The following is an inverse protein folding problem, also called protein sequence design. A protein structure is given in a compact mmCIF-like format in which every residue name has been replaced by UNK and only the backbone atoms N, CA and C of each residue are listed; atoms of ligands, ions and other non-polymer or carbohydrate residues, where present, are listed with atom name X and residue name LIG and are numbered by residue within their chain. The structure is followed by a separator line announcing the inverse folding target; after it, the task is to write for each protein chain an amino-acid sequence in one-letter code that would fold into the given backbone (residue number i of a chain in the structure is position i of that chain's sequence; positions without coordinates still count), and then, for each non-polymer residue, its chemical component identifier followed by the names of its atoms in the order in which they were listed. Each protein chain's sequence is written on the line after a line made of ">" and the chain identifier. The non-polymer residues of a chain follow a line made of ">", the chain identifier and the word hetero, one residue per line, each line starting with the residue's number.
data_IF_826512008241
#
_entry.id   IF_826512008241
#
_cell.length_a   1.000
_cell.length_b   1.000
_cell.length_c   1.000
_cell.angle_alpha   90.00
_cell.angle_beta   90.00
_cell.angle_gamma   90.00
#
_symmetry.space_group_name_H-M   'P 1'
#
loop_
_entity.id
_entity.type
_entity.pdbx_description
1 polymer ?
#
# COMPACT_ATOMS: atom_id res chain seq x y z
N UNK A 1 9.36 -5.91 -10.66
CA UNK A 1 10.03 -4.26 -10.54
C UNK A 1 8.53 -3.99 -9.32
N UNK A 2 7.67 -3.44 -9.61
CA UNK A 2 6.25 -3.01 -8.67
C UNK A 2 6.64 -3.54 -7.34
N UNK A 3 6.82 -5.28 -7.31
CA UNK A 3 7.04 -6.00 -6.15
C UNK A 3 8.56 -4.99 -4.99
N UNK A 4 9.58 -5.15 -5.75
CA UNK A 4 10.61 -4.59 -5.18
C UNK A 4 10.03 -2.59 -4.66
N UNK A 5 9.78 -1.96 -5.25
CA UNK A 5 9.02 -0.98 -5.08
C UNK A 5 8.24 -0.65 -4.19
N UNK A 6 7.05 -1.92 -3.75
CA UNK A 6 6.34 -1.79 -2.66
C UNK A 6 7.03 -2.27 -1.79
N UNK A 7 7.78 -3.15 -1.83
CA UNK A 7 8.57 -3.75 -0.71
C UNK A 7 9.43 -2.61 0.10
N UNK A 8 10.24 -1.24 -0.82
CA UNK A 8 11.02 -0.38 -0.25
C UNK A 8 9.63 0.57 0.41
N UNK A 9 8.33 0.58 0.12
CA UNK A 9 7.80 1.41 0.27
C UNK A 9 6.34 1.26 2.05
N UNK A 10 6.43 -0.02 1.34
CA UNK A 10 5.10 -0.90 2.31
C UNK A 10 4.86 -0.19 3.73
N UNK A 11 5.74 0.33 4.50
CA UNK A 11 5.85 1.22 6.08
C UNK A 11 5.85 2.00 6.31
N UNK A 12 6.08 3.49 4.85
CA UNK A 12 6.92 4.22 5.12
C UNK A 12 5.81 5.28 5.93
N UNK A 13 6.79 5.97 6.85
CA UNK A 13 6.49 6.56 7.46
C UNK A 13 5.11 5.80 8.59
N UNK A 14 5.55 4.94 9.42
CA UNK A 14 4.62 3.95 10.32
C UNK A 14 4.97 4.69 11.67
N UNK A 15 4.07 4.90 12.44
CA UNK A 15 4.00 5.93 13.80
C UNK A 15 4.29 5.31 14.83
N UNK A 16 4.91 3.93 14.59
CA UNK A 16 4.88 2.41 15.73
C UNK A 16 3.96 2.55 16.34
N UNK A 17 2.54 2.20 15.77
CA UNK A 17 1.74 2.10 16.43
C UNK A 17 0.52 0.91 15.02
N UNK A 18 -0.12 0.17 15.87
CA UNK A 18 -1.00 -0.48 15.34
C UNK A 18 -2.62 -0.08 14.39
N UNK A 19 -3.35 -0.52 13.56
CA UNK A 19 -4.34 0.05 13.09
C UNK A 19 -5.57 -0.20 13.83
N UNK A 20 -5.22 -0.85 14.83
CA UNK A 20 -6.66 -1.18 16.11
C UNK A 20 -6.19 -0.17 17.12
N UNK A 21 -5.14 -0.54 17.02
CA UNK A 21 -4.88 1.50 18.33
C UNK A 21 -5.35 3.03 17.43
N UNK A 22 -4.39 3.18 16.21
CA UNK A 22 -5.58 3.93 15.78
C UNK A 22 -6.59 4.31 15.73
N UNK A 23 -7.89 3.17 14.98
CA UNK A 23 -8.76 3.45 15.10
C UNK A 23 -9.81 3.04 16.80
N UNK A 24 -8.95 3.09 17.68
CA UNK A 24 -9.21 2.76 19.16
C UNK A 24 -9.29 4.18 19.61
N UNK A 25 -8.46 5.04 19.22
CA UNK A 25 -8.08 6.25 19.46
C UNK A 25 -8.61 7.22 18.89
N UNK A 26 -9.53 6.53 17.80
CA UNK A 26 -9.92 8.02 16.74
C UNK A 26 -8.92 8.90 16.05
N UNK A 27 -7.88 8.30 15.81
CA UNK A 27 -6.65 8.97 15.08
C UNK A 27 -6.94 9.59 14.17
N UNK A 28 -7.12 10.56 13.49
CA UNK A 28 -7.19 11.16 12.51
C UNK A 28 -7.11 10.49 11.00
N UNK A 29 -5.94 9.83 10.71
CA UNK A 29 -5.57 8.78 9.98
C UNK A 29 -6.92 8.10 10.01
N UNK A 30 -7.26 7.37 10.89
CA UNK A 30 -8.27 6.15 10.74
C UNK A 30 -9.81 6.86 10.49
N UNK A 31 -9.98 8.16 10.69
CA UNK A 31 -11.16 8.81 10.00
C UNK A 31 -10.88 8.79 9.06
N UNK A 32 -10.13 9.21 8.60
CA UNK A 32 -9.51 9.77 6.91
C UNK A 32 -9.71 8.37 6.32
N UNK A 33 -9.24 7.35 6.58
CA UNK A 33 -9.05 5.88 5.75
C UNK A 33 -10.61 5.16 6.17
N UNK A 34 -11.64 5.67 7.14
CA UNK A 34 -12.52 4.76 7.30
C UNK A 34 -12.20 3.64 7.65
N UNK A 35 -11.55 3.75 9.05
CA UNK A 35 -11.17 2.35 9.85
C UNK A 35 -10.85 1.33 8.62
N UNK A 36 -10.27 1.78 7.62
CA UNK A 36 -10.19 0.02 6.58
C UNK A 36 -8.02 0.19 6.15
N UNK A 37 -7.87 -0.68 6.55
CA UNK A 37 -6.51 -0.86 6.29
C UNK A 37 -5.45 0.75 6.67
N UNK A 38 -5.44 0.78 7.63
CA UNK A 38 -5.49 2.76 7.94
C UNK A 38 -3.57 2.69 7.82
N UNK A 39 -3.23 2.12 8.55
CA UNK A 39 -1.66 2.24 7.95
C UNK A 39 -1.15 2.15 6.41
N UNK A 40 -1.65 0.62 6.13
CA UNK A 40 -1.35 0.42 4.90
C UNK A 40 -1.91 1.27 3.46
N UNK A 41 -3.20 2.29 3.78
CA UNK A 41 -3.36 3.23 3.13
C UNK A 41 -2.51 4.26 3.01
N UNK A 42 -1.97 4.91 4.41
CA UNK A 42 -1.10 5.66 4.54
C UNK A 42 0.16 5.73 4.02
N UNK A 43 0.75 4.10 4.20
CA UNK A 43 2.05 3.97 3.53
C UNK A 43 2.20 4.24 2.06
N UNK A 44 1.34 3.75 0.97
CA UNK A 44 0.69 3.89 -0.12
C UNK A 44 0.99 5.18 -0.67
N UNK A 45 -0.07 5.81 -0.14
CA UNK A 45 -0.88 7.27 -0.16
C UNK A 45 0.53 8.46 0.01
N UNK A 46 1.22 8.28 1.11
CA UNK A 46 2.30 9.41 1.38
C UNK A 46 3.74 8.88 0.54
N UNK A 47 3.68 7.50 0.06
CA UNK A 47 4.97 7.64 -0.89
C UNK A 47 4.59 7.99 -1.96
N UNK A 48 3.36 7.66 -2.73
CA UNK A 48 2.97 8.04 -3.83
C UNK A 48 2.97 9.73 -3.70
N UNK A 49 2.33 10.33 -2.92
CA UNK A 49 2.74 11.78 -2.97
C UNK A 49 4.16 12.25 -2.86
N UNK A 50 5.01 11.59 -2.46
CA UNK A 50 6.55 12.36 -2.34
C UNK A 50 6.96 11.86 -3.50
N UNK A 51 6.62 10.70 -4.08
CA UNK A 51 7.42 10.35 -5.86
C UNK A 51 6.82 11.50 -6.14
N UNK A 52 5.28 12.08 -6.96
CA UNK A 52 4.80 13.26 -7.36
C UNK A 52 5.45 14.45 -6.85
N UNK A 53 6.36 14.92 -5.69
CA UNK A 53 5.89 15.78 -5.50
C UNK A 53 6.94 16.58 -5.86
N UNK A 54 8.05 15.73 -6.82
CA UNK A 54 9.20 16.76 -7.22
C UNK A 54 9.60 16.14 -8.90
N UNK A 55 9.97 16.63 -9.90
CA UNK A 55 9.61 16.17 -11.13
C UNK A 55 11.54 15.02 -11.30
N UNK A 56 12.03 15.74 -10.42
CA UNK A 56 13.69 14.98 -9.98
C UNK A 56 13.23 13.69 -9.70
N UNK A 57 12.38 13.02 -8.95
CA UNK A 57 12.28 12.09 -8.18
C UNK A 57 11.31 10.47 -9.33
N UNK A 58 10.96 11.40 -10.61
CA UNK A 58 10.45 10.51 -11.21
C UNK A 58 11.45 9.54 -12.21
N UNK A 59 11.59 8.49 -11.89
CA UNK A 59 12.79 7.57 -11.85
C UNK A 59 11.90 6.46 -13.18
N UNK A 60 10.59 6.60 -13.23
CA UNK A 60 9.42 5.79 -13.91
C UNK A 60 9.84 6.84 -15.36
N UNK A 61 10.06 7.58 -15.69
CA UNK A 61 9.78 8.69 -16.48
C UNK A 61 10.15 8.06 -18.39
N UNK A 62 10.16 7.05 -17.92
CA UNK A 62 10.42 5.66 -19.56
C UNK A 62 9.14 4.71 -19.51
N UNK A 63 8.65 5.13 -18.66
CA UNK A 63 6.97 4.27 -19.24
C UNK A 63 6.26 5.00 -19.53
N UNK A 64 5.68 3.85 -20.48
CA UNK A 64 4.15 4.71 -20.73
C UNK A 64 2.99 4.72 -20.27
N UNK A 65 1.90 5.91 -20.23
CA UNK A 65 0.80 6.09 -19.92
C UNK A 65 0.14 4.98 -19.07
N UNK A 66 0.38 3.81 -19.99
CA UNK A 66 -0.43 2.28 -19.68
C UNK A 66 0.54 1.51 -18.57
N UNK A 67 1.78 1.17 -18.94
CA UNK A 67 2.51 0.81 -18.25
C UNK A 67 2.74 1.53 -17.06
N UNK A 68 2.77 3.11 -16.72
CA UNK A 68 2.71 3.75 -15.33
C UNK A 68 1.51 3.07 -14.54
N UNK A 69 0.39 3.52 -14.97
CA UNK A 69 -1.11 3.37 -14.53
C UNK A 69 -1.23 1.35 -13.97
N UNK A 70 -0.40 0.76 -14.35
CA UNK A 70 -0.50 -0.46 -14.37
C UNK A 70 0.36 -1.08 -13.04
N UNK A 71 1.71 -0.30 -13.33
CA UNK A 71 3.02 -0.29 -12.28
C UNK A 71 2.66 0.37 -10.88
N UNK A 72 1.65 1.55 -10.99
CA UNK A 72 0.96 2.40 -9.99
C UNK A 72 -0.16 1.16 -9.25
N UNK A 73 -1.02 0.66 -9.94
CA UNK A 73 -1.96 0.02 -9.42
C UNK A 73 -0.89 -1.89 -8.75
N UNK A 74 -0.06 -1.98 -9.45
CA UNK A 74 0.35 -2.68 -8.91
C UNK A 74 0.70 -2.90 -7.09
N UNK A 75 1.83 -1.82 -7.10
CA UNK A 75 2.57 -1.46 -5.86
C UNK A 75 1.12 -1.02 -4.96
N UNK A 76 0.18 -0.55 -4.94
CA UNK A 76 -1.24 -0.24 -4.23
C UNK A 76 -1.44 -1.63 -3.68
N UNK A 77 -1.99 -2.62 -4.84
CA UNK A 77 -2.49 -3.28 -4.21
C UNK A 77 -1.27 -4.78 -3.43
N UNK A 78 0.30 -4.33 -3.57
CA UNK A 78 0.94 -4.95 -3.07
C UNK A 78 1.12 -4.32 -1.66
N UNK A 79 1.34 -3.22 -1.29
CA UNK A 79 1.21 -2.41 0.06
C UNK A 79 -0.14 -2.53 0.41
N UNK A 80 -1.45 -2.50 -0.49
CA UNK A 80 -2.37 -3.03 0.88
C UNK A 80 -2.59 -4.62 1.12
N UNK A 81 -2.16 -5.51 0.17
CA UNK A 81 -2.10 -6.95 0.73
C UNK A 81 -1.35 -7.31 2.31
N UNK A 82 -0.58 -6.09 2.88
CA UNK A 82 0.15 -6.27 3.87
C UNK A 82 -0.16 -5.87 5.29
N UNK A 83 -1.50 -5.41 5.09
CA UNK A 83 -2.60 -5.77 6.12
C UNK A 83 -3.23 -7.09 6.31
N UNK A 84 -2.46 -7.25 8.16
CA UNK A 84 -2.79 -8.25 8.40
C UNK A 84 -4.11 -9.19 8.81
N UNK A 85 -4.85 -7.86 8.66
CA UNK A 85 -6.22 -8.52 9.03
C UNK A 85 -6.91 -9.10 7.84
N UNK A 86 -6.32 -9.25 6.74
CA UNK A 86 -6.55 -9.59 5.20
C UNK A 86 -5.66 -11.02 4.96
N UNK A 87 -4.72 -11.38 5.93
CA UNK A 87 -4.19 -12.47 6.03
C UNK A 87 -5.22 -13.72 5.66
N UNK A 88 -6.02 -14.34 6.10
CA UNK A 88 -6.57 -15.32 6.02
C UNK A 88 -7.25 -15.38 4.51
N UNK A 89 -7.78 -14.02 4.22
CA UNK A 89 -8.91 -13.94 2.84
C UNK A 89 -7.64 -14.44 1.79
N UNK A 90 -6.64 -13.64 1.83
CA UNK A 90 -5.31 -14.32 0.86
C UNK A 90 -4.71 -15.69 0.68
N UNK A 91 -4.53 -16.23 1.89
CA UNK A 91 -4.16 -17.41 2.36
C UNK A 91 -5.31 -18.55 1.47
N UNK A 92 -6.64 -18.50 1.73
CA UNK A 92 -7.81 -19.51 1.33
C UNK A 92 -7.80 -18.95 -0.51
N UNK A 93 -7.94 -17.67 -1.07
CA UNK A 93 -7.24 -17.58 -2.40
C UNK A 93 -6.77 -17.95 -2.94
N UNK A 94 -5.63 -18.14 -2.34
CA UNK A 94 -3.99 -18.62 -3.01
C UNK A 94 -3.90 -20.08 -3.21
N UNK A 95 -4.49 -19.97 -2.12
CA UNK A 95 -4.79 -22.29 -1.52
C UNK A 95 -5.62 -22.78 -3.03
N UNK A 96 -6.76 -22.06 -3.22
CA UNK A 96 -7.96 -22.58 -3.94
C UNK A 96 -6.79 -22.37 -5.65
N UNK A 97 -6.23 -21.29 -5.79
CA UNK A 97 -5.26 -21.22 -7.25
C UNK A 97 -4.32 -22.59 -7.27
N UNK A 98 -4.07 -22.02 -6.38
CA UNK A 98 -2.20 -23.24 -6.46
C UNK A 98 -2.14 -24.51 -5.83
N UNK A 99 -3.60 -25.40 -5.14
CA UNK A 99 -3.90 -26.63 -4.87
C UNK A 99 -5.24 -26.70 -4.94
N UNK A 100 -5.48 -26.87 -6.58
CA UNK A 100 -6.61 -27.32 -7.03
C UNK A 100 -7.14 -28.66 -6.53
#
# INVERSE_FOLDING_TARGET
>A
MALFTAAAMHDYDHPGRTNAFLVATKAPQAILYNDRSVLENHHAAASWNLFLSKPEYNFLSSLDEAEFRRFRYLVVELILATDLKRHFDFLVEFNAKAQP
#
